data_IF_465502161975
#
_entry.id   IF_465502161975
#
_cell.length_a   1.000
_cell.length_b   1.000
_cell.length_c   1.000
_cell.angle_alpha   90.00
_cell.angle_beta   90.00
_cell.angle_gamma   90.00
#
_symmetry.space_group_name_H-M   'P 1'
#
loop_
_entity.id
_entity.type
_entity.pdbx_description
1 polymer ?
#
# COMPACT_ATOMS: atom_id res chain seq x y z
N UNK A 1 2.74 -4.77 -45.51
CA UNK A 1 4.09 -4.98 -44.38
C UNK A 1 3.61 -3.17 -44.05
N UNK A 2 2.55 -2.56 -43.31
CA UNK A 2 2.62 -1.46 -42.90
C UNK A 2 2.14 -2.05 -41.14
N UNK A 3 2.97 -1.97 -40.41
CA UNK A 3 2.27 -2.24 -39.03
C UNK A 3 1.22 -0.87 -38.29
N UNK A 4 0.36 -1.81 -37.67
CA UNK A 4 -0.39 -0.48 -36.82
C UNK A 4 0.45 -0.46 -35.44
N UNK A 5 0.30 0.90 -35.62
CA UNK A 5 1.05 1.77 -34.29
C UNK A 5 0.09 1.74 -33.37
N UNK A 6 0.36 1.01 -32.15
CA UNK A 6 -0.51 1.22 -31.31
C UNK A 6 -0.32 2.82 -31.12
N UNK A 7 -1.86 3.12 -31.02
CA UNK A 7 -2.47 4.31 -30.61
C UNK A 7 -2.57 4.36 -28.84
N UNK A 8 -1.28 5.56 -28.65
CA UNK A 8 -0.69 5.26 -27.92
C UNK A 8 -1.73 5.81 -26.80
N UNK A 9 -2.09 4.91 -25.73
CA UNK A 9 -3.18 5.20 -24.71
C UNK A 9 -3.77 6.42 -24.27
N UNK A 10 -4.61 7.28 -24.03
CA UNK A 10 -5.12 8.88 -23.88
C UNK A 10 -4.05 9.14 -22.46
N UNK A 11 -4.15 10.20 -22.68
CA UNK A 11 -2.89 11.43 -22.00
C UNK A 11 -2.79 10.39 -20.04
N UNK A 12 -2.11 9.84 -19.85
CA UNK A 12 -1.84 8.81 -18.98
C UNK A 12 -2.28 9.97 -17.36
N UNK A 13 -3.17 9.77 -16.71
CA UNK A 13 -3.92 10.54 -15.59
C UNK A 13 -2.07 10.06 -14.71
N UNK A 14 -1.99 11.11 -14.41
CA UNK A 14 -0.64 11.15 -13.46
C UNK A 14 -1.23 10.60 -12.20
N UNK A 15 -0.11 9.41 -11.53
CA UNK A 15 -0.34 8.68 -10.38
C UNK A 15 0.49 9.32 -9.47
N UNK A 16 -0.19 9.63 -8.98
CA UNK A 16 0.50 10.64 -7.48
C UNK A 16 0.32 9.66 -6.07
N UNK A 17 1.28 9.77 -5.08
CA UNK A 17 0.77 9.01 -3.58
C UNK A 17 -0.70 9.33 -3.15
N UNK A 18 -1.10 10.04 -3.55
CA UNK A 18 -2.46 10.29 -3.18
C UNK A 18 -3.39 9.60 -3.97
N UNK A 19 -3.50 9.61 -4.86
CA UNK A 19 -4.00 8.29 -6.01
C UNK A 19 -3.93 7.04 -5.20
N UNK A 20 -2.69 6.29 -5.24
CA UNK A 20 -2.36 5.38 -4.79
C UNK A 20 -2.90 4.62 -3.62
N UNK A 21 -2.16 6.03 -2.85
CA UNK A 21 -3.23 5.40 -1.22
C UNK A 21 -4.48 6.11 -0.82
N UNK A 22 -5.45 6.59 -1.87
CA UNK A 22 -6.90 6.32 -1.81
C UNK A 22 -7.03 4.67 -2.37
N UNK A 23 -6.72 4.23 -2.92
CA UNK A 23 -7.03 3.46 -4.19
C UNK A 23 -6.46 2.34 -2.64
N UNK A 24 -5.30 1.88 -2.25
CA UNK A 24 -5.20 1.43 -1.18
C UNK A 24 -6.07 1.40 0.17
N UNK A 25 -6.34 2.53 0.23
CA UNK A 25 -7.61 2.78 1.30
C UNK A 25 -9.02 1.87 0.81
N UNK A 26 -9.01 1.96 -0.13
CA UNK A 26 -10.67 1.96 -0.44
C UNK A 26 -10.55 0.38 -0.76
N UNK A 27 -9.35 -0.89 -1.14
CA UNK A 27 -9.39 -1.90 -1.33
C UNK A 27 -9.33 -2.48 -0.13
N UNK A 28 -9.05 -1.92 1.19
CA UNK A 28 -9.18 -2.33 2.66
C UNK A 28 -10.90 -2.39 3.32
N UNK A 29 -11.56 -1.37 2.20
CA UNK A 29 -13.01 -0.79 2.89
C UNK A 29 -13.76 -1.98 2.12
N UNK A 30 -13.33 -2.43 0.64
CA UNK A 30 -14.05 -3.33 0.05
C UNK A 30 -13.96 -4.40 0.58
N UNK A 31 -13.30 -4.96 1.16
CA UNK A 31 -12.25 -6.24 2.13
C UNK A 31 -13.12 -6.34 2.99
N UNK A 32 -13.93 -5.44 3.49
CA UNK A 32 -14.88 -5.66 4.97
C UNK A 32 -13.76 -4.39 6.01
N UNK A 33 -12.73 -4.27 5.63
CA UNK A 33 -12.04 -3.66 6.95
C UNK A 33 -12.67 -2.57 7.54
N UNK A 34 -12.35 -2.39 9.03
CA UNK A 34 -13.22 -1.17 10.01
C UNK A 34 -12.56 -1.02 10.69
N UNK A 35 -12.96 0.03 11.63
CA UNK A 35 -12.12 1.02 12.38
C UNK A 35 -10.75 1.53 12.11
N UNK A 36 -9.42 0.64 12.65
CA UNK A 36 -8.40 1.38 12.77
C UNK A 36 -7.58 0.29 11.36
N UNK A 37 -8.02 -0.53 10.79
CA UNK A 37 -7.37 -1.52 10.24
C UNK A 37 -6.68 -0.86 9.33
N UNK A 38 -6.65 0.26 8.55
CA UNK A 38 -5.93 1.37 7.70
C UNK A 38 -4.78 1.95 8.14
N UNK A 39 -4.98 2.07 9.91
CA UNK A 39 -3.76 2.64 10.07
C UNK A 39 -2.56 1.80 11.18
N UNK A 40 -3.72 0.20 11.19
CA UNK A 40 -2.82 -0.93 11.36
C UNK A 40 -1.86 -0.99 9.89
N UNK A 41 -2.45 -1.80 9.25
CA UNK A 41 -1.84 -1.96 8.02
C UNK A 41 -0.82 -0.76 7.37
N UNK A 42 -0.75 0.43 7.69
CA UNK A 42 0.16 1.19 7.35
C UNK A 42 1.54 0.94 8.19
N UNK A 43 0.91 0.68 9.45
CA UNK A 43 1.88 0.05 10.60
C UNK A 43 2.86 -0.99 10.68
N UNK A 44 1.95 -2.22 9.87
CA UNK A 44 2.81 -3.02 9.42
C UNK A 44 3.60 -2.97 8.18
N UNK A 45 3.20 -2.11 7.21
CA UNK A 45 3.61 -1.61 5.84
C UNK A 45 4.93 -1.37 6.19
N UNK A 46 5.17 -0.22 7.12
CA UNK A 46 6.46 0.65 7.30
C UNK A 46 6.80 -0.28 8.57
N UNK A 47 7.08 -1.30 9.29
CA UNK A 47 7.44 -2.09 9.98
C UNK A 47 8.63 -3.10 9.04
N UNK A 48 7.58 -3.67 7.83
CA UNK A 48 8.08 -4.77 7.13
C UNK A 48 8.73 -4.08 5.88
N UNK A 49 8.64 -2.81 5.36
CA UNK A 49 9.48 -2.32 4.37
C UNK A 49 10.74 -1.34 5.31
N UNK A 50 10.99 -0.80 6.07
CA UNK A 50 11.50 -0.06 6.53
C UNK A 50 12.52 -0.15 7.94
N UNK A 51 11.73 -1.44 8.31
CA UNK A 51 12.22 -2.11 10.21
C UNK A 51 12.37 -1.16 10.95
N UNK A 52 11.15 -0.32 11.14
CA UNK A 52 11.64 0.56 11.83
C UNK A 52 9.96 1.29 12.28
N UNK A 53 9.38 1.87 13.07
CA UNK A 53 7.98 1.99 13.63
C UNK A 53 7.67 3.78 12.58
N UNK A 54 6.58 3.78 12.29
CA UNK A 54 6.21 4.98 11.72
C UNK A 54 6.83 6.03 12.22
N UNK A 55 6.85 6.48 13.50
CA UNK A 55 7.34 7.81 14.34
C UNK A 55 8.65 8.00 13.92
N UNK A 56 9.95 6.44 14.15
CA UNK A 56 11.06 6.30 13.82
C UNK A 56 11.50 6.79 12.41
N UNK A 57 10.52 6.71 11.67
CA UNK A 57 10.77 6.83 10.29
C UNK A 57 10.63 8.06 9.69
N UNK A 58 9.51 8.99 10.54
CA UNK A 58 9.35 10.50 10.35
C UNK A 58 10.59 11.74 10.93
N UNK A 59 10.82 10.72 12.39
CA UNK A 59 12.07 11.63 13.08
C UNK A 59 13.52 11.25 12.27
N UNK A 60 14.03 10.08 12.07
CA UNK A 60 15.25 10.08 11.53
C UNK A 60 15.39 10.83 10.14
N UNK A 61 14.31 10.15 9.56
CA UNK A 61 14.16 11.48 7.91
C UNK A 61 14.25 12.71 8.12
N UNK A 62 13.64 13.06 9.28
CA UNK A 62 13.22 14.59 9.07
C UNK A 62 11.94 15.12 8.33
N UNK A 63 11.28 14.37 8.75
CA UNK A 63 9.94 13.85 7.72
C UNK A 63 9.03 14.66 8.59
N UNK A 64 7.54 15.49 8.15
CA UNK A 64 6.59 15.76 9.19
C UNK A 64 5.62 14.62 9.17
N UNK A 65 5.48 14.41 10.44
CA UNK A 65 4.72 13.20 10.77
C UNK A 65 3.06 13.86 10.16
N UNK A 66 2.94 12.44 9.54
CA UNK A 66 1.59 12.39 8.73
C UNK A 66 1.38 13.22 7.68
N UNK A 67 2.82 13.24 6.84
CA UNK A 67 2.92 14.40 5.70
C UNK A 67 4.15 13.39 4.95
N UNK A 68 3.56 12.24 4.29
CA UNK A 68 4.48 10.88 3.27
C UNK A 68 5.35 12.31 2.20
N UNK A 69 4.56 13.08 1.61
CA UNK A 69 5.72 13.76 0.90
C UNK A 69 6.58 14.59 1.54
N UNK A 70 7.10 14.51 2.62
CA UNK A 70 7.90 15.08 3.24
C UNK A 70 8.82 13.97 3.69
N UNK A 71 8.84 12.77 3.48
CA UNK A 71 10.01 11.88 3.48
C UNK A 71 10.66 11.60 1.97
N UNK A 72 12.24 11.22 2.33
CA UNK A 72 13.01 10.81 1.49
C UNK A 72 11.75 10.19 0.15
N UNK A 73 12.52 10.29 -0.88
CA UNK A 73 12.04 10.13 -2.23
C UNK A 73 12.04 8.62 -2.41
N UNK A 74 13.07 8.03 -2.19
CA UNK A 74 13.03 6.17 -2.05
C UNK A 74 11.94 6.05 -1.21
N UNK A 75 11.76 6.51 0.33
CA UNK A 75 10.49 5.51 1.35
C UNK A 75 9.00 6.33 0.40
N UNK A 76 9.09 7.79 -0.13
CA UNK A 76 7.68 7.30 -1.01
C UNK A 76 7.23 6.72 -1.99
N UNK A 77 8.40 6.18 -2.95
CA UNK A 77 8.40 5.37 -4.10
C UNK A 77 7.97 4.12 -3.04
N UNK A 78 8.81 3.59 -2.10
CA UNK A 78 8.67 2.34 -1.73
C UNK A 78 7.20 2.00 -1.35
N UNK A 79 6.63 2.94 -0.35
CA UNK A 79 5.13 3.22 -0.10
C UNK A 79 4.31 3.02 -1.47
N UNK A 80 4.51 3.86 -2.17
CA UNK A 80 3.44 3.64 -3.60
C UNK A 80 3.96 2.14 -4.06
N UNK A 81 5.16 1.67 -4.43
CA UNK A 81 5.39 0.29 -4.85
C UNK A 81 3.99 -0.66 -4.09
N UNK A 82 4.58 -0.72 -2.97
CA UNK A 82 3.91 -1.65 -1.76
C UNK A 82 2.38 -1.20 -2.33
N UNK A 83 1.96 0.18 -1.58
CA UNK A 83 0.22 0.04 -1.39
C UNK A 83 -0.09 -0.39 -2.93
N UNK A 84 0.39 0.02 -4.31
CA UNK A 84 -0.07 -0.46 -5.43
C UNK A 84 -0.35 -1.84 -5.39
N UNK A 85 0.72 -2.74 -5.00
CA UNK A 85 0.99 -4.40 -4.46
C UNK A 85 -0.42 -5.04 -3.88
N UNK A 86 -0.19 -4.21 -2.80
CA UNK A 86 -1.22 -4.28 -1.88
C UNK A 86 -2.77 -4.61 -2.07
N UNK A 87 -3.30 -3.11 -2.75
CA UNK A 87 -4.48 -2.77 -3.31
C UNK A 87 -4.91 -3.95 -4.03
N UNK A 88 -3.71 -4.20 -5.33
CA UNK A 88 -3.92 -5.44 -6.07
C UNK A 88 -4.63 -6.75 -5.43
N UNK A 89 -3.38 -6.83 -4.57
CA UNK A 89 -3.80 -7.87 -3.53
C UNK A 89 -4.95 -8.53 -2.87
N UNK A 90 -5.53 -7.28 -2.36
CA UNK A 90 -6.43 -7.12 -1.47
C UNK A 90 -7.91 -7.13 -2.72
N UNK A 91 -7.79 -6.50 -3.58
CA UNK A 91 -9.03 -6.49 -4.92
C UNK A 91 -9.20 -7.88 -5.45
N UNK A 92 -8.06 -8.58 -5.33
CA UNK A 92 -7.82 -10.13 -5.53
C UNK A 92 -8.87 -11.14 -4.51
N UNK A 93 -8.57 -10.53 -3.57
CA UNK A 93 -9.27 -11.01 -2.24
C UNK A 93 -10.89 -10.87 -1.71
N UNK A 94 -11.31 -9.72 -2.60
CA UNK A 94 -12.88 -9.72 -2.29
C UNK A 94 -13.65 -10.79 -2.16
N UNK A 95 -14.65 -10.92 -1.31
CA UNK A 95 -15.54 -11.36 -1.11
C UNK A 95 -14.78 -13.01 -0.87
N UNK A 96 -13.54 -13.21 -0.50
CA UNK A 96 -12.76 -14.28 -0.17
C UNK A 96 -12.04 -14.31 1.31
N UNK A 97 -11.80 -13.10 1.92
CA UNK A 97 -11.28 -12.35 3.35
C UNK A 97 -13.31 -12.52 3.90
N UNK A 98 -12.62 -13.31 4.90
CA UNK A 98 -13.37 -13.76 5.64
C UNK A 98 -14.09 -14.19 7.13
N UNK A 99 -14.65 -14.28 7.89
CA UNK A 99 -14.54 -14.59 9.68
C UNK A 99 -15.71 -14.79 10.66
N UNK A 100 -15.60 -15.27 11.43
CA UNK A 100 -16.83 -15.31 12.67
C UNK A 100 -16.82 -14.23 12.92
N UNK A 101 -15.60 -12.94 13.26
CA UNK A 101 -15.79 -12.13 14.03
C UNK A 101 -14.82 -10.93 12.68
N UNK A 102 -15.33 -9.46 12.99
CA UNK A 102 -15.30 -8.18 12.54
C UNK A 102 -13.26 -8.08 12.54
N UNK A 103 -12.74 -8.79 13.84
CA UNK A 103 -11.39 -8.82 14.11
C UNK A 103 -10.78 -9.47 13.54
N UNK A 104 -11.41 -10.83 13.37
CA UNK A 104 -10.23 -11.98 12.28
C UNK A 104 -10.61 -11.43 10.98
N UNK A 105 -11.84 -10.81 9.91
CA UNK A 105 -11.48 -9.87 8.64
C UNK A 105 -10.59 -8.93 8.74
N UNK A 106 -9.97 -8.27 9.73
CA UNK A 106 -9.44 -7.00 9.98
C UNK A 106 -8.30 -8.09 10.20
N UNK A 107 -7.67 -8.91 10.70
CA UNK A 107 -6.32 -9.61 11.06
C UNK A 107 -6.42 -9.91 9.83
N UNK A 108 -6.94 -10.87 9.08
CA UNK A 108 -6.50 -11.47 8.27
C UNK A 108 -6.25 -10.36 6.89
N UNK A 109 -7.44 -9.00 6.47
CA UNK A 109 -6.10 -7.26 6.26
C UNK A 109 -5.22 -7.21 6.23
N UNK A 110 -4.44 -7.38 6.99
CA UNK A 110 -3.78 -6.77 7.98
C UNK A 110 -2.32 -7.62 7.66
N UNK A 111 -2.71 -8.89 8.03
CA UNK A 111 -2.00 -9.52 7.32
C UNK A 111 -1.36 -10.51 6.00
N UNK A 112 -2.26 -9.58 4.77
CA UNK A 112 -2.43 -9.86 3.68
C UNK A 112 -1.47 -8.60 3.16
N UNK A 113 -1.41 -7.08 3.81
CA UNK A 113 -0.83 -6.06 3.73
C UNK A 113 0.52 -6.52 3.72
N UNK A 114 0.90 -6.94 5.33
CA UNK A 114 2.08 -7.78 6.09
C UNK A 114 2.39 -8.01 5.15
N UNK A 115 2.13 -9.44 4.37
CA UNK A 115 2.88 -10.36 3.63
C UNK A 115 3.20 -9.54 2.20
N UNK A 116 2.39 -9.05 1.54
CA UNK A 116 2.54 -8.27 0.72
C UNK A 116 4.27 -7.14 0.87
N UNK A 117 4.15 -6.77 1.88
CA UNK A 117 5.69 -5.68 2.27
C UNK A 117 6.23 -6.65 2.46
N UNK A 118 6.14 -7.74 3.02
CA UNK A 118 7.56 -8.79 3.46
C UNK A 118 8.36 -8.78 1.66
N UNK A 119 7.03 -9.28 0.58
CA UNK A 119 7.73 -9.88 -0.69
C UNK A 119 8.14 -8.47 -1.26
N UNK A 120 7.68 -7.18 -1.32
CA UNK A 120 7.91 -5.97 -1.93
C UNK A 120 9.69 -5.83 -1.00
N UNK A 121 9.75 -5.84 -0.36
CA UNK A 121 11.20 -5.38 0.66
C UNK A 121 12.21 -6.31 -0.35
N UNK A 122 11.58 -7.66 -0.08
CA UNK A 122 12.44 -8.43 -1.10
C UNK A 122 12.74 -8.46 -2.48
N UNK A 123 11.98 -8.34 -3.08
CA UNK A 123 12.27 -7.79 -4.46
C UNK A 123 12.76 -6.37 -5.11
N UNK A 124 12.94 -5.24 -4.09
CA UNK A 124 13.09 -4.40 -3.89
C UNK A 124 14.09 -3.54 -2.56
N UNK A 125 15.12 -3.98 -2.24
CA UNK A 125 15.75 -3.35 -1.24
C UNK A 125 16.66 -2.52 -1.48
N UNK A 126 15.39 -1.25 -1.09
CA UNK A 126 16.16 -0.11 -0.61
C UNK A 126 17.07 0.16 0.28
#
# INVERSE_FOLDING_TARGET
MIGDSQVLAPQRKRVDGAIVNKRFTQSIRDNGGAGDVFQRSVVEETRELFDCTVNELYRETGGKKGRRETLPQAAQEAYMVNESLAANELERQIGTIGGDSQDEVNDQIVGSVRQTSKNTRRWLPW
#
